data_IF_378465803005
#
_entry.id   IF_378465803005
#
_cell.length_a   1.000
_cell.length_b   1.000
_cell.length_c   1.000
_cell.angle_alpha   90.00
_cell.angle_beta   90.00
_cell.angle_gamma   90.00
#
_symmetry.space_group_name_H-M   'P 1'
#
loop_
_entity.id
_entity.type
_entity.pdbx_description
1 polymer ?
#
# COMPACT_ATOMS: atom_id res chain seq x y z
N UNK A 1 -1.60 21.43 -90.35
CA UNK A 1 -2.13 20.01 -88.81
C UNK A 1 -1.39 20.59 -88.07
N UNK A 2 -1.97 20.43 -86.67
CA UNK A 2 -1.51 19.91 -85.08
C UNK A 2 -0.82 21.30 -84.25
N UNK A 3 -1.69 21.77 -83.62
CA UNK A 3 -1.86 21.19 -81.69
C UNK A 3 -0.89 21.95 -81.00
N UNK A 4 -0.58 23.03 -80.02
CA UNK A 4 -1.69 22.41 -79.13
C UNK A 4 -1.80 23.74 -77.74
N UNK A 5 -2.32 23.56 -76.67
CA UNK A 5 -3.16 24.64 -76.04
C UNK A 5 -2.30 24.54 -74.65
N UNK A 6 -2.23 25.90 -73.95
CA UNK A 6 -2.02 27.05 -72.27
C UNK A 6 -1.92 25.25 -71.65
N UNK A 7 -1.44 26.00 -71.16
CA UNK A 7 -1.21 25.67 -69.00
C UNK A 7 -0.24 26.37 -67.89
N UNK A 8 -0.29 26.91 -66.88
CA UNK A 8 0.61 27.14 -66.28
C UNK A 8 0.46 26.62 -64.95
N UNK A 9 1.37 26.28 -64.36
CA UNK A 9 2.04 25.24 -63.09
C UNK A 9 1.58 25.78 -61.91
N UNK A 10 0.44 25.83 -61.32
CA UNK A 10 0.61 25.94 -59.68
C UNK A 10 1.49 25.13 -59.05
N UNK A 11 2.02 25.47 -58.44
CA UNK A 11 3.18 24.77 -57.46
C UNK A 11 2.24 24.56 -55.97
N UNK A 12 1.26 23.60 -55.72
CA UNK A 12 1.00 23.30 -54.76
C UNK A 12 2.02 22.58 -53.63
N UNK A 13 2.61 23.40 -52.60
CA UNK A 13 3.33 22.37 -51.55
C UNK A 13 2.28 21.80 -50.47
N UNK A 14 2.57 20.63 -50.63
CA UNK A 14 1.38 19.74 -49.53
C UNK A 14 2.90 19.88 -48.43
N UNK A 15 2.57 20.56 -47.17
CA UNK A 15 2.45 20.24 -45.61
C UNK A 15 1.87 18.96 -45.11
N UNK A 16 2.66 17.85 -45.40
CA UNK A 16 2.52 16.90 -44.41
C UNK A 16 2.84 17.09 -42.88
N UNK A 17 1.86 17.26 -42.69
CA UNK A 17 1.71 17.07 -40.67
C UNK A 17 1.98 16.02 -40.58
N UNK A 18 2.77 15.11 -40.08
CA UNK A 18 3.01 13.96 -39.35
C UNK A 18 2.93 14.28 -37.98
N UNK A 19 1.50 13.41 -37.52
CA UNK A 19 1.33 13.39 -36.58
C UNK A 19 1.75 11.98 -36.13
N UNK A 20 3.23 12.06 -35.61
CA UNK A 20 3.72 10.81 -34.45
C UNK A 20 2.60 10.63 -33.45
N UNK A 21 1.84 9.32 -33.22
CA UNK A 21 1.25 9.18 -32.45
C UNK A 21 2.33 7.84 -31.68
N UNK A 22 2.96 9.04 -30.58
CA UNK A 22 4.11 7.60 -29.72
C UNK A 22 2.79 6.99 -29.23
N UNK A 23 2.96 5.77 -30.06
CA UNK A 23 2.59 4.53 -29.60
C UNK A 23 3.94 3.70 -28.66
N UNK A 24 2.52 4.13 -27.00
CA UNK A 24 3.41 3.68 -25.72
C UNK A 24 2.96 1.93 -26.07
N UNK A 25 4.04 1.47 -26.04
CA UNK A 25 3.60 -0.27 -26.37
C UNK A 25 2.96 -0.53 -24.81
N UNK A 26 1.89 -1.33 -24.61
CA UNK A 26 1.57 -1.69 -23.63
C UNK A 26 3.03 -2.15 -22.17
N UNK A 27 2.70 -2.23 -20.81
CA UNK A 27 3.67 -2.55 -20.15
C UNK A 27 3.48 -4.28 -20.17
N UNK A 28 4.72 -4.78 -20.36
CA UNK A 28 4.95 -6.07 -20.28
C UNK A 28 4.34 -6.39 -18.98
N UNK A 29 4.07 -7.68 -18.79
CA UNK A 29 3.97 -8.40 -17.41
C UNK A 29 5.42 -8.78 -16.48
N UNK A 30 6.29 -7.53 -16.35
CA UNK A 30 7.70 -8.36 -15.81
C UNK A 30 7.64 -9.11 -14.45
N UNK A 31 8.02 -10.12 -14.90
CA UNK A 31 7.27 -11.50 -13.91
C UNK A 31 9.29 -11.05 -12.92
N UNK A 32 10.23 -10.70 -13.72
CA UNK A 32 11.44 -10.76 -12.96
C UNK A 32 11.57 -9.56 -12.87
N UNK A 33 12.78 -8.53 -12.23
CA UNK A 33 13.46 -7.05 -12.20
C UNK A 33 14.80 -7.35 -11.99
N UNK A 34 15.99 -6.84 -13.15
CA UNK A 34 17.25 -7.23 -13.53
C UNK A 34 18.02 -6.61 -12.17
N UNK A 35 17.37 -6.11 -11.76
CA UNK A 35 18.43 -5.16 -10.50
C UNK A 35 17.75 -5.89 -9.20
N UNK A 36 16.80 -6.59 -9.03
CA UNK A 36 16.65 -7.54 -8.07
C UNK A 36 17.34 -8.86 -7.88
N UNK A 37 18.51 -9.31 -6.98
CA UNK A 37 18.87 -10.20 -6.80
C UNK A 37 18.32 -11.43 -6.18
N UNK A 38 18.41 -12.68 -6.76
CA UNK A 38 18.53 -13.62 -6.16
C UNK A 38 17.77 -14.41 -4.78
N UNK A 39 18.41 -13.43 -4.26
CA UNK A 39 18.67 -13.30 -2.52
C UNK A 39 18.31 -12.17 -2.10
N UNK A 40 17.83 -11.39 -2.77
CA UNK A 40 17.55 -10.01 -2.16
C UNK A 40 16.19 -10.08 -1.29
N UNK A 41 16.10 -9.75 -0.34
CA UNK A 41 15.40 -10.35 1.28
C UNK A 41 13.94 -9.75 0.46
N UNK A 42 13.49 -8.87 -0.16
CA UNK A 42 12.05 -8.46 -0.51
C UNK A 42 11.76 -9.05 -1.95
N UNK A 43 12.11 -9.71 -2.36
CA UNK A 43 12.19 -10.30 -4.24
C UNK A 43 10.90 -11.28 -4.03
N UNK A 44 10.49 -11.72 -3.09
CA UNK A 44 9.28 -12.59 -2.69
C UNK A 44 8.17 -12.16 -2.85
N UNK A 45 8.29 -10.56 -2.32
CA UNK A 45 6.73 -9.51 -2.27
C UNK A 45 6.42 -9.34 -3.54
N UNK A 46 8.16 -8.80 -4.17
CA UNK A 46 8.11 -7.60 -5.63
C UNK A 46 7.77 -8.82 -6.40
N UNK A 47 8.13 -10.02 -6.36
CA UNK A 47 7.67 -10.94 -7.72
C UNK A 47 6.14 -11.32 -7.19
N UNK A 48 5.61 -11.42 -6.39
CA UNK A 48 4.03 -12.02 -6.29
C UNK A 48 3.28 -11.01 -6.49
N UNK A 49 3.87 -9.22 -6.53
CA UNK A 49 3.01 -8.41 -7.00
C UNK A 49 3.10 -8.36 -8.27
N UNK A 50 4.09 -8.36 -9.09
CA UNK A 50 4.35 -8.09 -10.48
C UNK A 50 3.84 -9.28 -11.14
N UNK A 51 3.36 -10.04 -11.03
CA UNK A 51 2.84 -11.27 -11.36
C UNK A 51 1.50 -11.28 -11.29
N UNK A 52 0.53 -10.06 -10.78
CA UNK A 52 -0.82 -10.05 -10.33
C UNK A 52 -0.67 -8.37 -11.01
N UNK A 53 0.29 -7.97 -11.69
CA UNK A 53 -0.06 -6.56 -11.92
C UNK A 53 -0.02 -5.68 -10.68
N UNK A 54 0.16 -5.75 -9.75
CA UNK A 54 0.12 -4.71 -8.88
C UNK A 54 0.88 -3.67 -8.69
N UNK A 55 2.08 -4.20 -9.14
CA UNK A 55 3.49 -3.56 -9.14
C UNK A 55 3.91 -3.64 -10.22
N UNK A 56 4.59 -2.58 -11.02
CA UNK A 56 4.98 -2.03 -12.07
C UNK A 56 6.79 -1.59 -11.98
N UNK A 57 7.19 -1.99 -12.93
CA UNK A 57 8.32 -1.35 -12.68
C UNK A 57 8.73 -0.28 -13.47
N UNK A 58 9.92 0.63 -13.83
CA UNK A 58 10.40 1.65 -14.74
C UNK A 58 10.63 1.26 -15.91
N UNK A 59 10.32 2.49 -17.05
CA UNK A 59 10.18 1.99 -18.27
C UNK A 59 11.61 1.42 -18.82
N UNK A 60 12.84 1.20 -18.08
CA UNK A 60 14.23 0.88 -18.67
C UNK A 60 13.82 -0.73 -17.54
N UNK A 61 12.77 -1.12 -17.44
CA UNK A 61 12.84 -2.78 -16.97
C UNK A 61 13.26 -3.01 -15.48
N UNK A 62 13.59 -1.48 -14.90
CA UNK A 62 13.90 -2.54 -13.32
C UNK A 62 13.19 -1.96 -12.59
N UNK A 63 13.45 -2.17 -11.15
CA UNK A 63 12.50 -1.81 -9.86
C UNK A 63 12.89 -0.78 -9.29
N UNK A 64 14.39 -1.05 -9.46
CA UNK A 64 14.63 -0.03 -8.13
C UNK A 64 14.15 0.11 -6.64
N UNK A 65 14.84 -1.63 -6.39
CA UNK A 65 13.77 -1.71 -4.81
C UNK A 65 14.66 -0.74 -3.40
N UNK A 66 15.93 -0.19 -3.59
CA UNK A 66 16.11 0.67 -2.74
C UNK A 66 16.21 2.18 -2.70
N UNK A 67 15.08 2.38 -3.98
CA UNK A 67 14.69 4.40 -4.34
C UNK A 67 14.01 4.70 -3.24
N UNK A 68 13.80 5.44 -2.72
CA UNK A 68 12.76 6.18 -2.23
C UNK A 68 11.63 6.48 -2.72
N UNK A 69 10.69 6.06 -2.55
CA UNK A 69 9.03 6.37 -2.88
C UNK A 69 8.84 7.69 -2.74
N UNK A 70 8.20 8.65 -4.10
CA UNK A 70 7.74 9.73 -3.72
C UNK A 70 6.10 9.46 -3.37
N UNK A 71 5.27 10.95 -3.41
CA UNK A 71 4.24 10.82 -2.30
C UNK A 71 2.92 10.19 -4.12
N UNK A 72 3.26 11.03 -5.09
CA UNK A 72 2.62 10.84 -6.45
C UNK A 72 3.29 9.40 -6.41
N UNK A 73 4.01 8.44 -6.57
CA UNK A 73 4.44 7.11 -6.97
C UNK A 73 3.84 6.12 -5.69
N UNK A 74 3.96 6.63 -4.56
CA UNK A 74 2.85 5.91 -3.62
C UNK A 74 1.54 5.79 -3.93
N UNK A 75 0.82 6.70 -3.98
CA UNK A 75 -0.48 6.83 -4.73
C UNK A 75 -0.87 6.32 -6.12
N UNK A 76 0.01 5.82 -6.72
CA UNK A 76 0.11 5.11 -7.87
C UNK A 76 0.15 3.84 -7.75
N UNK A 77 1.00 2.94 -6.66
CA UNK A 77 0.74 2.14 -6.16
C UNK A 77 -0.42 1.36 -5.33
N UNK A 78 -0.62 2.24 -5.05
CA UNK A 78 -1.87 2.31 -4.04
C UNK A 78 -3.41 1.89 -4.67
N UNK A 79 -3.86 2.90 -5.68
CA UNK A 79 -4.76 2.71 -6.75
C UNK A 79 -4.55 1.66 -7.38
N UNK A 80 -3.03 0.97 -7.94
CA UNK A 80 -3.00 -0.12 -8.69
C UNK A 80 -3.60 -1.68 -7.54
N UNK A 81 -3.16 -1.08 -6.34
CA UNK A 81 -3.00 -2.47 -5.45
C UNK A 81 -5.12 -2.10 -4.64
N UNK A 82 -5.54 -1.25 -4.65
CA UNK A 82 -6.39 -1.67 -3.66
C UNK A 82 -7.28 -0.45 -4.56
N UNK A 83 -8.72 -0.86 -4.51
CA UNK A 83 -9.99 -0.09 -5.30
C UNK A 83 -11.17 -0.26 -4.00
N UNK A 84 -11.02 1.10 -3.05
CA UNK A 84 -11.98 1.43 -2.45
C UNK A 84 -13.00 2.13 -2.93
N UNK A 85 -14.14 2.37 -2.43
CA UNK A 85 -15.74 3.11 -2.77
C UNK A 85 -14.66 4.65 -2.77
N UNK A 86 -15.15 6.09 -3.01
CA UNK A 86 -15.02 6.90 -2.72
C UNK A 86 -15.87 7.24 -1.52
N UNK A 87 -14.92 7.83 -0.52
CA UNK A 87 -15.17 8.30 0.73
C UNK A 87 -15.02 10.29 0.55
N UNK A 88 -14.57 10.65 -0.41
CA UNK A 88 -14.45 12.04 -0.48
C UNK A 88 -15.06 12.29 -2.25
N UNK A 89 -15.79 13.54 -2.35
CA UNK A 89 -16.15 13.73 -3.71
C UNK A 89 -15.00 15.11 -4.06
N UNK A 90 -14.81 15.28 -5.50
CA UNK A 90 -14.20 16.07 -6.29
C UNK A 90 -15.29 16.99 -7.05
N UNK A 91 -14.96 18.29 -6.47
CA UNK A 91 -15.93 18.85 -7.30
C UNK A 91 -15.75 20.05 -8.12
N UNK A 92 -14.60 19.93 -8.39
CA UNK A 92 -13.47 20.61 -9.64
C UNK A 92 -12.41 19.58 -9.68
N UNK A 93 -11.90 19.87 -11.77
CA UNK A 93 -11.34 18.97 -12.05
C UNK A 93 -9.59 19.38 -11.44
N UNK A 94 -9.19 19.97 -10.70
CA UNK A 94 -8.09 20.18 -9.81
C UNK A 94 -8.12 20.04 -8.49
N UNK A 95 -7.86 18.89 -7.91
CA UNK A 95 -7.95 19.32 -6.16
C UNK A 95 -6.54 20.03 -5.72
N UNK A 96 -5.88 19.91 -5.98
CA UNK A 96 -3.93 20.10 -5.84
C UNK A 96 -3.53 21.24 -6.48
N UNK A 97 -2.94 22.57 -6.04
CA UNK A 97 -2.66 23.47 -6.82
C UNK A 97 -1.09 23.12 -7.23
N UNK A 98 -0.22 22.18 -7.24
CA UNK A 98 1.05 21.93 -6.92
C UNK A 98 0.67 20.65 -7.95
N UNK A 99 0.14 20.11 -8.33
CA UNK A 99 -0.04 19.27 -9.38
C UNK A 99 -0.73 19.91 -10.91
N UNK A 100 0.52 19.89 -12.00
CA UNK A 100 0.15 20.58 -13.02
C UNK A 100 -0.96 19.33 -13.78
N UNK A 101 -2.04 20.20 -14.64
CA UNK A 101 -2.89 19.28 -15.37
C UNK A 101 -2.04 18.09 -16.36
N UNK A 102 -2.25 17.11 -16.36
CA UNK A 102 -1.55 16.15 -17.39
C UNK A 102 -0.31 15.52 -16.52
N UNK A 103 -0.06 15.77 -15.19
CA UNK A 103 0.60 15.01 -14.53
C UNK A 103 0.39 13.71 -14.81
N UNK A 104 1.59 12.60 -14.76
CA UNK A 104 1.31 10.89 -15.22
C UNK A 104 0.33 10.41 -14.03
N UNK A 105 0.79 10.83 -12.49
CA UNK A 105 0.01 10.25 -11.47
C UNK A 105 -1.45 11.13 -11.05
N UNK A 106 -1.78 12.36 -11.96
CA UNK A 106 -2.96 13.09 -11.19
C UNK A 106 -3.98 12.02 -11.06
N UNK A 107 -4.20 10.97 -11.49
CA UNK A 107 -5.56 9.99 -11.57
C UNK A 107 -5.30 9.01 -10.27
N UNK A 108 -4.14 8.94 -10.29
CA UNK A 108 -3.94 8.30 -8.74
C UNK A 108 -3.87 9.34 -8.02
N UNK A 109 -3.52 10.24 -7.86
CA UNK A 109 -3.07 11.57 -6.40
C UNK A 109 -4.88 11.35 -6.03
N UNK A 110 -5.90 11.87 -7.55
CA UNK A 110 -7.21 12.18 -6.71
C UNK A 110 -7.93 10.68 -6.59
N UNK A 111 -8.11 9.44 -7.31
CA UNK A 111 -8.20 8.10 -6.31
C UNK A 111 -7.85 7.55 -4.87
N UNK A 112 -6.63 8.17 -4.58
CA UNK A 112 -5.76 7.83 -3.64
C UNK A 112 -7.18 8.94 -2.56
N UNK A 113 -7.26 10.11 -2.80
CA UNK A 113 -7.61 11.08 -1.81
C UNK A 113 -9.27 10.85 -1.80
N UNK A 114 -10.22 10.26 -2.92
CA UNK A 114 -11.21 10.18 -2.74
C UNK A 114 -11.76 9.24 -2.11
N UNK A 115 -10.61 7.69 -1.84
CA UNK A 115 -10.60 7.06 -1.29
C UNK A 115 -10.42 6.82 -0.39
N UNK A 116 -9.76 8.24 0.51
CA UNK A 116 -9.23 8.47 1.72
C UNK A 116 -7.94 7.70 2.54
N UNK A 117 -7.29 7.43 1.22
CA UNK A 117 -5.58 6.64 1.63
C UNK A 117 -5.35 7.92 1.86
N UNK A 118 -4.89 9.17 0.66
CA UNK A 118 -3.97 10.24 0.87
C UNK A 118 -4.74 11.29 0.83
N UNK A 119 -4.09 12.14 1.68
CA UNK A 119 -4.75 13.52 1.69
C UNK A 119 -3.50 14.57 1.51
N UNK A 120 -4.21 15.70 0.64
CA UNK A 120 -3.13 16.96 1.29
C UNK A 120 -2.68 17.35 1.91
N UNK A 121 -2.01 18.96 2.29
CA UNK A 121 -1.62 19.34 2.90
C UNK A 121 -2.21 20.71 2.81
N UNK A 122 -2.29 21.95 4.00
CA UNK A 122 -3.19 22.93 3.89
C UNK A 122 -2.01 23.58 3.08
N UNK A 123 -3.86 24.54 2.52
CA UNK A 123 -3.42 25.74 1.05
C UNK A 123 -3.75 24.83 -0.12
N UNK A 124 -3.93 23.45 -0.01
CA UNK A 124 -4.27 23.00 -1.60
C UNK A 124 -2.90 22.18 -2.20
N UNK A 125 -2.49 21.49 -1.21
CA UNK A 125 -0.98 21.10 -2.04
C UNK A 125 -0.64 19.77 -1.44
N UNK A 126 -0.19 19.01 -2.41
CA UNK A 126 -0.54 17.24 -2.56
C UNK A 126 1.52 16.98 -2.40
N UNK A 127 2.41 17.85 -2.96
CA UNK A 127 3.89 17.44 -2.39
C UNK A 127 4.10 16.55 -3.77
N UNK A 128 3.95 16.04 -4.61
CA UNK A 128 4.08 15.07 -5.48
C UNK A 128 5.63 14.37 -5.00
N UNK A 129 5.98 15.15 -5.35
CA UNK A 129 7.85 15.00 -5.37
C UNK A 129 8.37 14.45 -4.21
N UNK A 130 7.77 14.65 -2.71
CA UNK A 130 7.97 14.58 -1.87
C UNK A 130 8.26 12.82 -1.17
N UNK A 131 9.13 12.72 -0.38
CA UNK A 131 9.12 11.23 -0.14
C UNK A 131 8.11 11.14 0.67
N UNK A 132 7.67 9.38 1.01
CA UNK A 132 6.79 9.54 1.82
C UNK A 132 7.80 8.78 2.79
N UNK A 133 7.48 8.82 4.05
CA UNK A 133 8.02 8.12 5.13
C UNK A 133 7.44 6.88 5.67
N UNK A 134 8.31 6.22 6.19
CA UNK A 134 7.94 4.60 6.69
C UNK A 134 6.43 4.36 7.28
N UNK A 135 6.68 5.18 8.44
CA UNK A 135 5.24 5.87 9.08
C UNK A 135 4.02 6.47 8.35
N UNK A 136 4.21 7.32 7.45
CA UNK A 136 3.16 7.36 6.54
C UNK A 136 2.63 6.63 5.94
N UNK A 137 3.48 5.78 5.17
CA UNK A 137 3.01 4.41 4.54
C UNK A 137 2.13 3.67 5.41
N UNK A 138 2.28 3.46 6.35
CA UNK A 138 1.72 2.66 7.34
C UNK A 138 0.44 2.91 8.08
N UNK A 139 0.13 4.46 8.03
CA UNK A 139 -0.87 5.61 8.30
C UNK A 139 -2.11 5.13 6.72
N UNK A 140 -1.19 5.67 5.68
CA UNK A 140 -2.30 5.47 4.63
C UNK A 140 -2.68 4.00 4.30
N UNK A 141 -1.96 2.91 4.52
CA UNK A 141 -2.51 1.76 4.41
C UNK A 141 -3.46 1.55 5.22
N UNK A 142 -3.47 1.77 6.76
CA UNK A 142 -4.48 1.58 7.96
C UNK A 142 -6.00 2.81 7.88
N UNK A 143 -5.60 3.68 7.53
CA UNK A 143 -7.11 4.66 7.63
C UNK A 143 -7.56 3.94 5.77
N UNK A 144 -6.60 4.28 5.03
CA UNK A 144 -7.29 3.94 3.77
C UNK A 144 -8.24 3.07 3.37
N UNK A 145 -7.53 1.34 4.31
CA UNK A 145 -8.71 0.74 4.71
C UNK A 145 -9.49 0.78 6.10
N UNK A 146 -9.54 1.82 6.58
CA UNK A 146 -10.54 1.42 7.69
C UNK A 146 -10.27 0.57 8.61
N UNK A 147 -9.15 0.29 8.74
CA UNK A 147 -8.45 -0.93 9.68
C UNK A 147 -8.37 -0.93 10.90
N UNK A 148 -9.33 -1.16 11.76
CA UNK A 148 -9.84 -1.74 13.35
C UNK A 148 -9.23 -2.22 13.96
N UNK A 149 -8.47 -2.26 15.43
CA UNK A 149 -7.85 -2.54 16.26
C UNK A 149 -8.91 -4.39 16.14
N UNK A 150 -7.83 -5.88 16.11
CA UNK A 150 -8.95 -7.16 16.56
C UNK A 150 -9.72 -6.83 18.38
N UNK A 151 -10.90 -6.59 18.06
CA UNK A 151 -11.37 -7.17 19.33
C UNK A 151 -11.36 -8.88 19.44
N UNK A 152 -10.69 -9.26 20.29
CA UNK A 152 -10.76 -10.95 20.55
C UNK A 152 -12.17 -11.26 20.77
N UNK A 153 -12.50 -11.86 19.35
CA UNK A 153 -13.61 -12.99 20.07
C UNK A 153 -13.54 -13.41 21.02
N UNK A 154 -13.93 -13.72 22.01
CA UNK A 154 -13.95 -15.00 22.94
C UNK A 154 -14.97 -16.17 22.14
N UNK A 155 -14.06 -17.05 21.44
CA UNK A 155 -15.34 -18.31 21.03
C UNK A 155 -15.18 -19.02 22.26
N UNK A 156 -16.84 -18.70 22.89
CA UNK A 156 -16.60 -19.30 23.81
C UNK A 156 -17.74 -21.01 23.26
N UNK A 157 -16.61 -21.85 23.92
CA UNK A 157 -17.01 -22.68 23.69
C UNK A 157 -18.21 -23.70 24.64
N UNK A 158 -19.92 -23.58 23.96
CA UNK A 158 -20.51 -23.99 25.32
C UNK A 158 -20.08 -25.63 25.80
N UNK A 159 -19.45 -25.03 27.20
CA UNK A 159 -19.50 -26.65 28.10
C UNK A 159 -20.65 -26.90 28.26
N UNK A 160 -20.78 -28.13 27.29
CA UNK A 160 -22.31 -28.93 27.85
C UNK A 160 -21.82 -29.89 28.94
N UNK A 161 -22.42 -29.40 30.22
CA UNK A 161 -22.71 -30.53 31.53
C UNK A 161 -23.60 -31.05 30.98
N UNK A 162 -23.49 -32.73 31.69
CA UNK A 162 -24.71 -33.87 31.68
C UNK A 162 -25.42 -33.58 32.80
N UNK A 163 -26.87 -33.32 32.00
CA UNK A 163 -28.07 -32.61 33.06
C UNK A 163 -28.09 -34.03 33.91
N UNK A 164 -27.55 -33.36 35.11
CA UNK A 164 -27.84 -34.08 36.44
C UNK A 164 -27.89 -33.08 36.92
N UNK A 165 -28.81 -32.23 38.00
CA UNK A 165 -29.02 -31.91 38.96
C UNK A 165 -28.94 -30.15 39.02
N UNK A 166 -29.84 -29.55 39.66
CA UNK A 166 -30.03 -27.98 40.08
C UNK A 166 -30.27 -26.77 38.92
N UNK A 167 -31.42 -26.50 39.13
CA UNK A 167 -31.86 -25.21 39.29
C UNK A 167 -31.42 -24.16 40.25
N UNK A 168 -31.40 -23.16 39.58
CA UNK A 168 -30.72 -21.62 41.23
C UNK A 168 -29.46 -21.67 41.07
N UNK A 169 -28.60 -21.04 40.17
CA UNK A 169 -27.64 -19.94 40.37
C UNK A 169 -27.32 -19.32 38.69
N UNK A 170 -28.16 -18.44 37.87
CA UNK A 170 -27.59 -17.50 36.99
C UNK A 170 -26.21 -16.75 37.65
N UNK A 171 -24.98 -17.16 37.56
CA UNK A 171 -23.79 -16.13 37.50
C UNK A 171 -24.13 -15.45 36.49
N UNK A 172 -23.99 -14.15 36.71
CA UNK A 172 -24.01 -13.08 36.02
C UNK A 172 -22.75 -12.59 35.78
N UNK A 173 -22.08 -13.47 35.27
CA UNK A 173 -20.99 -13.50 35.09
C UNK A 173 -21.26 -12.34 33.29
N UNK A 174 -21.38 -11.16 33.89
CA UNK A 174 -20.81 -10.09 32.82
C UNK A 174 -19.36 -10.52 32.16
N UNK A 175 -19.37 -10.24 31.14
CA UNK A 175 -18.18 -11.08 30.22
C UNK A 175 -17.30 -9.54 30.55
N UNK A 176 -16.27 -10.16 31.75
CA UNK A 176 -15.20 -9.42 31.71
C UNK A 176 -14.49 -8.27 30.52
N UNK A 177 -15.26 -7.38 29.85
CA UNK A 177 -13.74 -7.12 28.86
C UNK A 177 -12.45 -7.33 29.15
N UNK A 178 -12.17 -8.72 28.61
CA UNK A 178 -10.67 -9.12 28.14
C UNK A 178 -9.85 -7.32 27.87
N UNK A 179 -9.12 -7.33 28.60
CA UNK A 179 -7.95 -6.09 28.10
C UNK A 179 -7.35 -5.98 26.98
N UNK A 180 -8.21 -5.83 25.91
CA UNK A 180 -7.29 -5.54 24.26
C UNK A 180 -5.87 -4.88 24.72
N UNK A 181 -4.80 -5.41 24.28
CA UNK A 181 -3.54 -4.64 24.76
C UNK A 181 -3.84 -3.30 23.74
N UNK A 182 -3.88 -2.71 24.58
CA UNK A 182 -3.89 -1.21 23.43
C UNK A 182 -2.98 -1.28 22.20
N UNK A 183 -3.51 -0.53 21.01
CA UNK A 183 -2.47 -1.11 20.12
C UNK A 183 -1.51 -0.11 19.89
N UNK A 184 -1.72 0.94 20.72
CA UNK A 184 -0.62 1.97 20.72
C UNK A 184 0.40 0.62 21.63
N UNK A 185 0.29 0.17 22.98
CA UNK A 185 1.19 -0.17 23.51
C UNK A 185 1.80 -1.41 22.87
N UNK A 186 1.32 -2.08 21.71
CA UNK A 186 1.74 -3.26 20.71
C UNK A 186 2.97 -2.42 20.55
N UNK A 187 2.68 -1.68 19.84
CA UNK A 187 4.02 -0.53 18.97
C UNK A 187 4.93 -0.26 20.03
N UNK A 188 4.74 0.14 21.05
CA UNK A 188 5.63 0.44 22.24
C UNK A 188 6.59 -0.32 22.18
N UNK A 189 5.79 -1.58 22.87
CA UNK A 189 6.76 -2.84 23.19
C UNK A 189 7.33 -3.50 22.44
N UNK A 190 6.61 -3.66 21.11
CA UNK A 190 7.62 -4.23 20.45
C UNK A 190 8.75 -3.91 19.87
N UNK A 191 8.52 -2.52 19.38
CA UNK A 191 9.72 -1.81 18.83
C UNK A 191 10.54 -1.00 19.53
N UNK A 192 12.06 -1.49 18.91
CA UNK A 192 13.40 -0.29 19.58
C UNK A 192 13.41 0.34 20.03
N UNK A 193 12.69 1.00 18.86
CA UNK A 193 12.54 2.76 18.55
C UNK A 193 11.35 3.22 18.40
N UNK A 194 10.90 2.74 19.38
CA UNK A 194 9.36 2.89 19.47
C UNK A 194 8.87 4.59 19.49
N UNK A 195 10.09 4.96 20.48
CA UNK A 195 10.16 6.35 20.55
C UNK A 195 10.10 7.22 19.83
N UNK A 196 10.50 7.31 18.18
CA UNK A 196 10.38 7.64 16.85
C UNK A 196 9.43 7.61 16.19
N UNK A 197 7.94 7.06 17.09
CA UNK A 197 6.92 7.31 16.27
C UNK A 197 5.66 8.00 16.26
N UNK A 198 5.63 9.03 15.67
CA UNK A 198 4.93 9.77 16.16
C UNK A 198 3.22 9.75 17.12
N UNK A 199 3.35 10.63 17.98
CA UNK A 199 2.06 10.13 18.57
C UNK A 199 0.59 10.05 17.99
N UNK A 200 0.41 10.98 16.76
CA UNK A 200 -0.19 11.21 16.08
C UNK A 200 -0.53 9.59 15.31
N UNK A 201 0.67 8.85 15.42
CA UNK A 201 0.65 7.66 14.50
C UNK A 201 0.81 6.59 15.14
N UNK A 202 0.92 6.42 16.57
CA UNK A 202 0.93 5.02 17.29
C UNK A 202 0.08 4.20 17.20
N UNK A 203 -1.05 4.36 17.57
CA UNK A 203 -2.34 3.40 17.07
C UNK A 203 -2.35 2.79 15.90
N UNK A 204 -2.35 3.68 14.82
CA UNK A 204 -2.65 3.31 13.52
C UNK A 204 -0.95 1.92 13.10
N UNK A 205 -0.18 2.67 13.55
CA UNK A 205 1.16 1.22 13.89
C UNK A 205 1.04 0.48 14.58
N UNK A 206 0.57 0.36 15.12
CA UNK A 206 -0.18 -0.68 16.23
C UNK A 206 -0.98 -1.42 15.62
N UNK A 207 -1.99 -0.75 15.02
CA UNK A 207 -3.44 -1.67 14.49
C UNK A 207 -2.01 -2.25 12.97
N UNK A 208 -1.37 -1.65 12.19
CA UNK A 208 -0.45 -2.38 11.58
C UNK A 208 -0.12 -3.49 11.92
N UNK A 209 0.77 -3.62 13.52
CA UNK A 209 1.60 -4.54 13.74
C UNK A 209 0.76 -5.79 14.21
N UNK A 210 -0.25 -5.45 14.59
CA UNK A 210 -1.51 -6.48 14.63
C UNK A 210 -1.67 -7.06 13.92
N UNK A 211 -2.07 -6.55 12.83
CA UNK A 211 -2.36 -7.37 11.18
C UNK A 211 -1.44 -7.74 10.48
N UNK A 212 -0.02 -7.75 11.21
CA UNK A 212 1.24 -7.97 10.73
C UNK A 212 1.25 -7.37 9.25
N UNK A 213 1.01 -5.94 8.63
CA UNK A 213 1.17 -5.29 7.90
C UNK A 213 2.36 -5.35 7.90
N UNK A 214 3.10 -4.88 8.63
CA UNK A 214 4.50 -4.61 8.79
C UNK A 214 5.60 -5.78 8.70
N UNK A 215 6.68 -4.78 7.58
CA UNK A 215 7.71 -5.66 6.99
C UNK A 215 9.08 -4.94 7.36
N UNK A 216 9.77 -5.28 8.43
CA UNK A 216 11.27 -4.60 8.52
C UNK A 216 12.05 -5.54 8.44
N UNK A 217 13.37 -5.26 7.47
CA UNK A 217 14.75 -5.66 7.32
C UNK A 217 15.28 -4.68 7.75
N UNK A 218 16.87 -5.01 8.03
CA UNK A 218 16.92 -6.45 8.70
C UNK A 218 16.40 -7.00 9.76
N UNK A 219 16.30 -6.26 10.64
CA UNK A 219 16.18 -6.11 12.48
C UNK A 219 14.28 -6.15 11.96
N UNK A 220 13.64 -7.16 12.48
CA UNK A 220 12.17 -6.98 12.65
C UNK A 220 11.70 -6.01 13.82
N UNK A 221 12.63 -5.51 14.84
CA UNK A 221 11.92 -4.88 15.73
C UNK A 221 12.41 -3.09 15.94
N UNK A 222 13.07 -2.83 14.09
CA UNK A 222 13.48 -1.56 14.40
C UNK A 222 12.30 -0.96 12.85
N UNK A 223 11.28 -0.36 13.67
CA UNK A 223 10.65 0.27 12.83
C UNK A 223 11.04 1.63 11.49
N UNK A 224 11.82 2.36 11.92
CA UNK A 224 12.80 3.30 11.19
C UNK A 224 11.66 4.52 11.22
N UNK A 225 10.92 4.75 11.74
CA UNK A 225 8.96 5.28 11.25
C UNK A 225 9.69 6.42 10.29
N UNK A 226 10.53 7.61 10.55
CA UNK A 226 10.80 8.71 10.19
C UNK A 226 12.24 8.25 8.78
N UNK A 227 12.40 7.15 8.13
CA UNK A 227 12.81 7.17 7.36
C UNK A 227 11.96 6.82 6.03
N UNK A 228 12.74 7.38 5.28
CA UNK A 228 12.26 7.42 3.62
C UNK A 228 11.81 5.83 3.46
N UNK A 229 10.66 5.68 2.71
CA UNK A 229 10.04 4.94 2.44
C UNK A 229 10.54 4.01 0.88
N UNK A 230 11.74 3.06 1.23
CA UNK A 230 12.01 2.31 -0.39
C UNK A 230 11.12 1.93 -0.98
N UNK A 231 11.10 1.65 -2.29
CA UNK A 231 10.48 0.95 -3.40
C UNK A 231 10.13 -0.46 -2.82
N UNK A 232 10.87 -1.44 -2.43
CA UNK A 232 10.94 -2.80 -1.73
C UNK A 232 10.35 -2.92 -0.64
N UNK A 233 10.19 -2.10 0.59
CA UNK A 233 9.26 -1.92 1.50
C UNK A 233 8.13 -1.56 1.27
N UNK A 234 8.00 -0.30 0.08
CA UNK A 234 6.82 0.02 -0.47
C UNK A 234 5.50 -1.67 -1.00
N UNK A 235 6.75 -2.81 -1.49
CA UNK A 235 6.32 -3.70 -1.98
C UNK A 235 5.83 -4.71 -0.92
N UNK A 236 6.88 -4.72 -0.03
CA UNK A 236 6.91 -5.80 0.88
C UNK A 236 4.85 -5.37 2.22
N UNK A 237 4.83 -4.15 2.33
CA UNK A 237 3.71 -3.33 3.04
C UNK A 237 2.59 -3.69 2.29
N UNK A 238 2.24 -3.10 0.89
CA UNK A 238 1.29 -3.30 -0.31
C UNK A 238 0.93 -5.10 0.28
N UNK A 239 2.36 -5.97 -0.47
CA UNK A 239 1.88 -7.46 -0.28
C UNK A 239 1.06 -8.00 1.15
N UNK A 240 1.85 -7.10 2.61
CA UNK A 240 0.78 -8.23 3.80
C UNK A 240 -0.38 -7.29 3.55
N UNK A 241 -0.35 -6.40 3.18
CA UNK A 241 -1.88 -5.56 3.43
C UNK A 241 -2.65 -6.35 2.31
N UNK A 242 -2.43 -6.70 1.37
CA UNK A 242 -3.20 -7.85 0.40
C UNK A 242 -3.22 -9.39 1.17
N UNK A 243 -2.58 -9.65 1.87
CA UNK A 243 -2.57 -10.98 2.36
C UNK A 243 -3.82 -10.77 3.64
N UNK A 244 -3.54 -9.35 4.27
CA UNK A 244 -4.62 -9.00 5.67
C UNK A 244 -6.33 -9.02 4.99
N UNK A 245 -5.98 -8.49 3.99
CA UNK A 245 -7.59 -8.62 3.10
C UNK A 245 -7.80 -9.74 2.26
N UNK A 246 -6.96 -11.07 2.83
CA UNK A 246 -7.86 -12.36 1.80
C UNK A 246 -6.84 -12.28 0.17
N UNK A 247 -6.71 -11.07 -0.25
CA UNK A 247 -6.85 -11.08 -1.46
C UNK A 247 -5.30 -11.96 -2.00
N UNK A 248 -4.53 -12.04 -1.53
CA UNK A 248 -3.44 -12.75 -1.60
C UNK A 248 -2.97 -14.12 -0.89
N UNK A 249 -1.97 -15.25 -0.96
CA UNK A 249 -1.66 -16.11 -0.51
C UNK A 249 -0.37 -15.40 0.72
N UNK A 250 -0.22 -16.20 1.83
CA UNK A 250 0.63 -15.53 2.62
C UNK A 250 2.19 -15.98 1.73
N UNK A 251 2.91 -15.29 2.36
CA UNK A 251 4.77 -16.45 2.14
C UNK A 251 4.43 -17.39 2.87
N UNK A 252 5.24 -18.53 2.42
CA UNK A 252 5.40 -19.86 2.94
C UNK A 252 6.68 -19.47 3.87
N UNK A 253 6.81 -20.29 5.25
CA UNK A 253 7.13 -19.67 6.18
C UNK A 253 8.73 -20.78 6.17
N UNK A 254 8.86 -21.56 5.34
CA UNK A 254 10.54 -21.83 5.01
C UNK A 254 11.32 -20.64 3.89
N UNK A 255 10.51 -19.04 3.74
CA UNK A 255 11.12 -18.34 2.79
C UNK A 255 11.73 -17.27 3.85
N UNK A 256 12.80 -17.39 3.61
CA UNK A 256 13.85 -16.36 4.25
C UNK A 256 13.22 -14.34 4.55
N UNK A 257 12.55 -14.19 3.57
CA UNK A 257 11.32 -12.83 3.91
C UNK A 257 10.36 -13.14 4.70
N UNK A 258 10.07 -14.20 5.07
CA UNK A 258 9.23 -14.71 6.07
C UNK A 258 9.99 -14.15 7.48
N UNK A 259 10.88 -14.22 7.90
CA UNK A 259 11.38 -13.55 9.04
C UNK A 259 11.11 -12.02 8.85
N UNK A 260 11.18 -11.47 7.99
CA UNK A 260 10.81 -10.16 8.54
C UNK A 260 9.31 -9.23 8.25
N UNK A 261 8.70 -10.27 8.12
CA UNK A 261 7.06 -10.42 8.27
C UNK A 261 6.95 -10.15 10.29
N UNK A 262 6.59 -8.67 10.25
CA UNK A 262 6.05 -8.78 11.86
C UNK A 262 5.17 -9.17 12.11
N UNK A 263 5.36 -9.98 13.42
CA UNK A 263 4.30 -11.09 14.16
C UNK A 263 4.36 -10.96 15.50
N UNK A 264 4.29 -10.31 16.41
CA UNK A 264 4.18 -9.98 17.43
C UNK A 264 3.28 -11.08 18.20
N UNK A 265 3.90 -12.29 18.81
CA UNK A 265 3.25 -13.37 19.46
C UNK A 265 1.92 -12.71 20.08
N UNK A 266 0.66 -12.49 19.74
CA UNK A 266 0.20 -12.24 20.66
C UNK A 266 -0.33 -13.60 21.98
N UNK A 267 0.68 -13.21 23.23
CA UNK A 267 0.99 -13.83 24.09
C UNK A 267 -0.01 -14.89 24.13
N UNK A 268 0.34 -16.30 24.17
CA UNK A 268 -0.69 -17.46 24.84
C UNK A 268 -0.97 -17.19 25.87
N UNK A 269 -1.76 -17.20 26.39
CA UNK A 269 -1.63 -17.60 26.96
C UNK A 269 -1.67 -18.90 27.96
N UNK A 270 -0.52 -18.88 28.30
CA UNK A 270 0.83 -20.86 28.16
C UNK A 270 1.01 -20.34 29.53
N UNK A 271 0.47 -19.77 30.87
CA UNK A 271 0.41 -19.90 31.96
C UNK A 271 -0.41 -20.80 32.67
#
# INVERSE_FOLDING_TARGET
MSSLSRFPALSASLVTLGLAASLTPPALAQNTFPDVPRDYWAKPFIERLAQRNIIIGYPDGTFRPEQAVQRDEFAAMIRQAFAQEPVRQIEDASVFQDVPQGHWASPAIESAYQQGFMSGYPGGFFAPNQPVSRVDALITLTRGLNLAPETRRVVRRPVYLPLAMTSLMQPLVAAVPQPTTPVAALAKDYYVDAQQIPQYAINDVGIATQKNLVVNYPNPRALEPNQPLRRATAAAFIHQTLVAQDRMEPLPSNVEAYNYIVRPEVTQAAR
#
